data_IF_115844073554
#
_entry.id   IF_115844073554
#
_cell.length_a   1.000
_cell.length_b   1.000
_cell.length_c   1.000
_cell.angle_alpha   90.00
_cell.angle_beta   90.00
_cell.angle_gamma   90.00
#
_symmetry.space_group_name_H-M   'P 1'
#
loop_
_entity.id
_entity.type
_entity.pdbx_description
1 polymer ?
#
# COMPACT_ATOMS: atom_id res chain seq x y z
N UNK A 1 -25.22 -9.31 1.28
CA UNK A 1 -23.91 -8.95 1.42
C UNK A 1 -22.98 -8.78 -0.25
N UNK A 2 -22.32 -7.93 -0.70
CA UNK A 2 -21.81 -7.69 -2.10
C UNK A 2 -20.49 -8.63 -1.98
N UNK A 3 -20.35 -9.29 -3.74
CA UNK A 3 -19.39 -10.15 -3.73
C UNK A 3 -18.28 -9.36 -4.68
N UNK A 4 -18.01 -7.70 -4.36
CA UNK A 4 -17.03 -7.04 -5.10
C UNK A 4 -16.61 -6.27 -3.87
N UNK A 5 -15.11 -5.36 -4.48
CA UNK A 5 -14.73 -4.63 -3.70
C UNK A 5 -14.31 -3.13 -3.86
N UNK A 6 -14.35 -1.84 -3.32
CA UNK A 6 -13.79 -1.10 -3.83
C UNK A 6 -12.32 -0.94 -4.42
N UNK A 7 -12.06 -1.33 -4.06
CA UNK A 7 -10.49 -1.75 -3.88
C UNK A 7 -10.04 -3.03 -4.53
N UNK A 8 -8.97 -2.62 -5.72
CA UNK A 8 -8.76 -4.24 -6.36
C UNK A 8 -7.84 -5.17 -5.20
N UNK A 9 -6.97 -6.02 -5.50
CA UNK A 9 -6.07 -6.79 -4.41
C UNK A 9 -5.36 -5.98 -4.67
N UNK A 10 -4.65 -5.27 -5.30
CA UNK A 10 -3.52 -4.38 -5.51
C UNK A 10 -3.43 -3.68 -4.64
N UNK A 11 -4.68 -2.89 -4.88
CA UNK A 11 -5.05 -1.90 -3.15
C UNK A 11 -5.11 -1.92 -2.29
N UNK A 12 -5.76 -3.49 -1.82
CA UNK A 12 -5.74 -4.22 -0.67
C UNK A 12 -4.42 -3.84 0.02
N UNK A 13 -3.66 -4.95 -0.95
CA UNK A 13 -2.44 -5.29 -0.51
C UNK A 13 -1.19 -3.91 -0.17
N UNK A 14 -1.29 -2.34 -1.05
CA UNK A 14 -1.23 -1.34 -0.47
C UNK A 14 -1.50 -1.23 0.82
N UNK A 15 -3.05 -0.96 1.19
CA UNK A 15 -3.21 -0.53 2.32
C UNK A 15 -2.61 -1.68 3.60
N UNK A 16 -2.40 -2.61 3.36
CA UNK A 16 -1.97 -3.56 4.17
C UNK A 16 -0.39 -2.98 4.07
N UNK A 17 0.15 -2.76 3.59
CA UNK A 17 1.94 -2.49 3.67
C UNK A 17 1.56 -1.00 4.36
N UNK A 18 0.46 -0.06 4.07
CA UNK A 18 0.45 1.21 5.07
C UNK A 18 0.26 1.07 6.37
N UNK A 19 -0.39 0.09 6.72
CA UNK A 19 -0.78 -0.36 7.57
C UNK A 19 0.64 -0.97 8.63
N UNK A 20 1.70 -2.03 7.94
CA UNK A 20 2.08 -2.38 8.52
C UNK A 20 3.40 -2.83 7.88
N UNK A 21 4.74 -2.19 7.52
CA UNK A 21 5.56 -2.27 6.76
C UNK A 21 6.63 -3.29 6.86
N UNK A 22 6.17 -4.25 7.58
CA UNK A 22 6.98 -5.52 7.93
C UNK A 22 5.99 -6.55 7.77
N UNK A 23 4.89 -6.43 6.84
CA UNK A 23 3.85 -7.48 6.63
C UNK A 23 4.38 -8.44 6.46
N UNK A 24 3.75 -10.22 6.25
CA UNK A 24 4.57 -11.03 5.89
C UNK A 24 3.52 -11.67 4.79
N UNK A 25 3.78 -12.22 3.66
CA UNK A 25 3.52 -12.76 2.73
C UNK A 25 2.09 -13.66 3.03
N UNK A 26 2.64 -14.68 3.86
CA UNK A 26 1.39 -15.40 4.39
C UNK A 26 0.22 -14.63 5.32
N UNK A 27 0.51 -13.50 5.66
CA UNK A 27 -0.40 -12.71 6.14
C UNK A 27 -1.27 -11.95 5.53
N UNK A 28 -0.65 -10.91 4.16
CA UNK A 28 -1.43 -10.49 3.01
C UNK A 28 -2.22 -11.87 2.81
N UNK A 29 -1.88 -12.80 2.62
CA UNK A 29 -2.75 -13.60 1.94
C UNK A 29 -3.85 -14.39 2.37
N UNK A 30 -3.95 -14.42 3.96
CA UNK A 30 -4.98 -14.88 4.72
C UNK A 30 -5.89 -13.55 4.81
N UNK A 31 -5.11 -12.17 4.94
CA UNK A 31 -5.86 -10.91 4.86
C UNK A 31 -7.03 -11.00 3.67
N UNK A 32 -6.64 -11.48 2.04
CA UNK A 32 -7.20 -11.33 1.37
C UNK A 32 -8.23 -12.62 0.70
N UNK A 33 -7.73 -13.91 1.48
CA UNK A 33 -8.34 -14.90 1.25
C UNK A 33 -7.48 -15.58 -0.09
N UNK A 34 -6.54 -15.29 -0.22
CA UNK A 34 -5.82 -15.74 -1.74
C UNK A 34 -4.43 -16.72 -1.08
N UNK A 35 -4.03 -17.16 -1.95
CA UNK A 35 -2.78 -18.27 -2.23
C UNK A 35 -1.21 -17.12 -1.49
N UNK A 36 -0.57 -17.24 -0.64
CA UNK A 36 0.65 -16.80 -0.76
C UNK A 36 1.53 -17.11 -1.96
N UNK A 37 1.72 -17.62 -2.64
CA UNK A 37 2.26 -17.20 -4.69
C UNK A 37 1.15 -16.06 -5.00
N UNK A 38 0.08 -15.72 -5.11
CA UNK A 38 -0.94 -15.07 -5.47
C UNK A 38 -0.54 -13.40 -5.07
N UNK A 39 -0.04 -13.83 -3.56
CA UNK A 39 0.02 -12.02 -2.70
C UNK A 39 1.33 -11.96 -2.88
N UNK A 40 2.50 -13.01 -3.86
CA UNK A 40 3.62 -12.50 -3.81
C UNK A 40 3.77 -11.81 -5.56
N UNK A 41 2.83 -12.66 -6.51
CA UNK A 41 2.94 -11.51 -7.49
C UNK A 41 2.17 -10.68 -7.56
N UNK A 42 1.17 -10.18 -6.44
CA UNK A 42 0.73 -9.02 -5.90
C UNK A 42 1.83 -7.41 -6.03
N UNK A 43 2.42 -8.37 -4.81
CA UNK A 43 3.85 -7.46 -4.55
C UNK A 43 4.44 -6.89 -5.58
N UNK A 44 5.24 -8.67 -6.03
CA UNK A 44 6.22 -8.35 -7.49
C UNK A 44 5.42 -6.95 -8.21
N UNK A 45 3.94 -6.93 -8.64
CA UNK A 45 3.69 -6.44 -9.58
C UNK A 45 3.83 -4.85 -9.42
N UNK A 46 3.22 -4.57 -7.73
CA UNK A 46 3.83 -3.14 -7.06
C UNK A 46 5.11 -2.58 -7.03
N UNK A 47 6.07 -3.59 -6.84
CA UNK A 47 7.70 -3.30 -6.92
C UNK A 47 8.13 -3.03 -8.43
N UNK A 48 7.52 -3.89 -9.57
CA UNK A 48 7.77 -3.96 -10.79
C UNK A 48 7.01 -2.35 -11.36
N UNK A 49 6.26 -2.06 -10.90
CA UNK A 49 5.42 -0.44 -10.98
C UNK A 49 5.78 0.40 -10.45
N UNK A 50 6.87 0.32 -9.60
CA UNK A 50 7.72 1.29 -8.71
C UNK A 50 6.94 2.25 -7.51
N UNK A 51 5.63 1.24 -7.11
CA UNK A 51 4.70 1.65 -6.44
C UNK A 51 5.37 1.50 -4.93
N UNK A 52 5.93 0.26 -4.28
CA UNK A 52 6.63 -0.18 -3.59
C UNK A 52 7.78 -0.86 -3.69
N UNK A 53 8.82 0.18 -2.48
CA UNK A 53 10.26 -0.77 -2.85
C UNK A 53 10.44 -1.67 -1.68
N UNK A 54 10.99 -2.88 -1.83
CA UNK A 54 11.53 -4.02 -1.10
C UNK A 54 12.64 -3.24 -0.62
N UNK A 55 12.97 -3.62 1.08
CA UNK A 55 14.12 -3.72 1.00
C UNK A 55 14.58 -4.91 2.55
N UNK A 56 15.26 -5.64 2.57
CA UNK A 56 15.81 -6.88 3.22
C UNK A 56 15.88 -5.95 4.64
N UNK A 57 15.38 -6.54 6.00
CA UNK A 57 15.45 -5.89 7.41
C UNK A 57 15.54 -7.39 8.41
N UNK A 58 17.64 -7.70 8.02
CA UNK A 58 17.74 -8.85 8.64
C UNK A 58 17.41 -10.54 7.43
N UNK A 59 16.21 -11.16 7.80
CA UNK A 59 15.47 -12.44 7.33
C UNK A 59 14.49 -11.86 7.38
N UNK A 60 13.67 -10.39 7.27
CA UNK A 60 12.45 -10.03 6.57
C UNK A 60 12.52 -9.16 5.45
N UNK A 61 11.63 -9.12 4.55
CA UNK A 61 11.23 -8.00 3.88
C UNK A 61 10.48 -7.09 4.36
N UNK A 62 10.99 -5.75 4.30
CA UNK A 62 9.87 -4.58 4.87
C UNK A 62 9.70 -3.59 3.08
N UNK A 63 8.61 -3.33 3.41
CA UNK A 63 8.25 -2.31 2.58
C UNK A 63 8.23 -1.06 2.70
N UNK A 64 8.42 -0.32 1.87
CA UNK A 64 8.01 1.18 1.66
C UNK A 64 7.22 2.00 0.43
N UNK A 65 6.44 2.12 0.83
CA UNK A 65 5.54 2.83 -0.14
C UNK A 65 5.72 4.06 -1.06
N UNK A 66 5.59 4.19 -2.52
CA UNK A 66 6.34 5.70 -2.92
C UNK A 66 4.57 6.64 -2.91
N UNK A 67 4.95 7.41 -1.82
CA UNK A 67 3.60 7.63 -1.50
C UNK A 67 3.19 9.10 -2.77
N UNK A 68 4.52 9.74 -3.36
CA UNK A 68 4.58 10.88 -4.03
C UNK A 68 3.82 10.23 -5.61
N UNK A 69 3.55 8.96 -5.84
CA UNK A 69 3.54 9.36 -7.02
C UNK A 69 2.27 9.14 -7.34
N UNK A 70 1.46 9.37 -8.61
CA UNK A 70 0.36 9.67 -8.99
C UNK A 70 -0.95 8.44 -9.15
N UNK A 71 -1.63 8.77 -8.77
CA UNK A 71 -2.36 7.27 -8.99
C UNK A 71 -2.80 7.07 -10.30
N UNK A 72 -2.64 6.06 -10.59
CA UNK A 72 -2.77 5.68 -11.87
C UNK A 72 -4.61 5.32 -12.65
N UNK A 73 -5.16 6.31 -12.40
CA UNK A 73 -6.26 6.93 -12.95
C UNK A 73 -6.48 7.60 -13.48
N UNK A 74 -6.99 7.87 -15.01
CA UNK A 74 -6.81 8.92 -15.51
C UNK A 74 -7.75 10.07 -15.16
N UNK A 75 -8.81 9.64 -14.07
CA UNK A 75 -9.58 10.65 -13.63
C UNK A 75 -9.36 11.48 -12.47
N UNK A 76 -8.04 11.01 -11.82
CA UNK A 76 -7.50 11.19 -10.57
C UNK A 76 -5.95 11.29 -10.39
N UNK A 77 -5.56 11.66 -11.74
CA UNK A 77 -4.39 11.77 -11.69
C UNK A 77 -3.18 12.90 -10.94
N UNK A 78 -4.06 13.77 -10.52
CA UNK A 78 -3.58 14.73 -9.77
C UNK A 78 -3.68 14.41 -8.26
N UNK A 79 -4.28 13.73 -7.80
CA UNK A 79 -3.79 12.78 -6.67
C UNK A 79 -2.70 11.89 -6.28
N UNK A 80 -1.73 11.80 -5.22
CA UNK A 80 -1.37 10.66 -4.88
C UNK A 80 -1.36 9.32 -4.32
N UNK A 81 -0.96 8.42 -4.60
CA UNK A 81 -1.40 7.36 -4.16
C UNK A 81 -1.21 7.20 -2.20
N UNK A 82 -0.22 7.96 -1.64
CA UNK A 82 -0.26 8.57 -0.47
C UNK A 82 -1.61 9.09 -0.23
N UNK A 83 -2.01 10.16 -0.84
CA UNK A 83 -3.00 11.00 -0.15
C UNK A 83 -4.15 9.69 0.11
N UNK A 84 -4.43 9.34 -1.08
CA UNK A 84 -5.42 7.97 -0.79
C UNK A 84 -5.70 6.82 0.22
N UNK A 85 -4.10 6.55 -0.08
CA UNK A 85 -3.82 5.64 1.72
C UNK A 85 -4.28 6.39 3.18
N UNK A 86 -4.00 7.32 2.99
CA UNK A 86 -4.22 8.71 4.10
C UNK A 86 -5.23 8.80 4.66
N UNK A 87 -6.04 8.89 3.33
CA UNK A 87 -7.54 8.61 3.60
C UNK A 87 -8.40 7.37 4.49
N UNK A 88 -8.00 6.33 4.12
CA UNK A 88 -8.14 4.83 4.21
C UNK A 88 -7.27 4.95 5.32
N UNK A 89 -6.46 4.61 5.68
CA UNK A 89 -5.77 4.27 6.80
C UNK A 89 -6.10 5.12 8.12
N UNK A 90 -6.00 6.70 7.72
CA UNK A 90 -6.32 7.96 8.98
C UNK A 90 -5.18 8.08 9.40
N UNK A 91 -3.74 7.68 8.46
CA UNK A 91 -2.41 8.72 8.74
C UNK A 91 -2.05 8.95 7.70
N UNK A 92 -1.24 9.71 7.72
CA UNK A 92 -0.39 10.64 6.79
C UNK A 92 0.46 10.32 6.36
N UNK A 93 0.71 9.75 5.05
CA UNK A 93 1.68 8.88 4.38
C UNK A 93 2.98 9.95 3.49
N UNK A 94 2.48 10.85 3.25
CA UNK A 94 2.85 12.28 2.35
C UNK A 94 3.65 13.01 2.98
N UNK A 95 3.42 13.23 4.19
CA UNK A 95 4.16 14.10 5.10
C UNK A 95 4.73 13.33 6.25
N UNK A 96 5.67 14.23 6.14
CA UNK A 96 6.97 13.89 7.20
C UNK A 96 6.51 15.01 8.23
N UNK A 97 5.66 15.54 8.74
CA UNK A 97 5.49 15.83 9.62
C UNK A 97 4.81 17.03 9.79
N UNK A 98 4.80 17.15 9.52
CA UNK A 98 3.83 18.44 9.16
C UNK A 98 3.18 18.81 9.79
N UNK A 99 2.83 18.26 9.71
CA UNK A 99 2.55 18.79 10.34
C UNK A 99 2.16 19.02 10.76
N UNK A 100 2.26 18.43 11.01
CA UNK A 100 1.21 18.71 11.59
C UNK A 100 1.31 19.34 11.69
N UNK A 101 1.34 19.65 12.18
CA UNK A 101 0.87 19.90 11.98
C UNK A 101 0.34 20.86 12.68
N UNK A 102 0.43 20.22 12.33
CA UNK A 102 0.41 20.72 12.34
C UNK A 102 -0.68 21.00 12.69
N UNK A 103 -0.60 20.53 12.96
CA UNK A 103 -1.08 21.37 13.47
C UNK A 103 -1.67 21.41 13.82
N UNK A 104 -1.13 21.16 13.66
CA UNK A 104 -1.94 21.90 14.35
C UNK A 104 -2.13 22.01 14.48
#
# INVERSE_FOLDING_TARGET
>A
MANWTFLTPHGRVLLLVAHDPGVRLRDIAASLDITERSAFGIITDLVEAGYVVKEKDGRRNRYHIQAHLPLPEPTARERTVGEVLALLTGTDLTVTRTSEKAAT
#
